data_IF_505441405559
#
_entry.id   IF_505441405559
#
_cell.length_a   1.000
_cell.length_b   1.000
_cell.length_c   1.000
_cell.angle_alpha   90.00
_cell.angle_beta   90.00
_cell.angle_gamma   90.00
#
_symmetry.space_group_name_H-M   'P 1'
#
loop_
_entity.id
_entity.type
_entity.pdbx_description
1 polymer ?
#
# COMPACT_ATOMS: atom_id res chain seq x y z
N UNK A 1 33.68 9.93 6.03
CA UNK A 1 31.99 10.49 5.49
C UNK A 1 30.93 9.82 6.33
N UNK A 2 30.22 10.42 6.86
CA UNK A 2 29.31 9.66 7.44
C UNK A 2 27.66 9.31 6.94
N UNK A 3 27.40 8.08 6.58
CA UNK A 3 26.23 7.87 6.16
C UNK A 3 25.21 8.13 7.14
N UNK A 4 25.71 8.26 8.64
CA UNK A 4 24.28 8.49 9.81
C UNK A 4 23.48 9.65 9.24
N UNK A 5 24.37 11.06 8.79
CA UNK A 5 23.64 11.94 8.30
C UNK A 5 22.78 12.36 7.10
N UNK A 6 22.69 11.19 6.72
CA UNK A 6 21.71 11.28 5.42
C UNK A 6 20.69 10.11 5.95
N UNK A 7 19.65 10.64 6.28
CA UNK A 7 18.37 9.77 6.26
C UNK A 7 18.15 9.27 4.80
N UNK A 8 18.01 8.42 4.86
CA UNK A 8 17.21 7.88 3.61
C UNK A 8 15.51 8.09 3.59
N UNK A 9 15.46 8.60 2.46
CA UNK A 9 13.94 8.91 2.00
C UNK A 9 13.36 7.45 2.23
N UNK A 10 12.40 7.36 2.66
CA UNK A 10 11.55 6.32 2.82
C UNK A 10 11.10 5.87 1.47
N UNK A 11 10.90 4.36 0.92
CA UNK A 11 10.36 4.22 0.04
C UNK A 11 8.66 3.64 0.58
N UNK A 12 7.87 4.23 -0.28
CA UNK A 12 6.47 4.26 0.50
C UNK A 12 5.70 3.45 -0.61
N UNK A 13 5.03 2.22 -0.04
CA UNK A 13 3.70 1.46 -1.05
C UNK A 13 2.69 1.60 -0.71
N UNK A 14 1.92 2.43 -1.23
CA UNK A 14 0.65 2.14 -0.87
C UNK A 14 -0.89 0.96 -1.84
N UNK A 15 -0.94 -0.45 -0.73
CA UNK A 15 -1.23 -1.11 -1.69
C UNK A 15 -2.78 -0.63 -1.29
N UNK A 16 -3.86 -0.60 -2.47
CA UNK A 16 -5.18 -0.40 -2.82
C UNK A 16 -5.66 -1.26 -3.43
N UNK A 17 -6.79 -1.59 -3.70
CA UNK A 17 -7.69 -1.98 -4.40
C UNK A 17 -9.23 -1.12 -4.79
N UNK A 18 -9.22 -0.09 -3.98
CA UNK A 18 -10.34 1.35 -4.48
C UNK A 18 -9.52 2.17 -4.85
N UNK A 19 -10.01 3.10 -5.54
CA UNK A 19 -9.81 4.59 -5.28
C UNK A 19 -11.42 5.50 -4.26
N UNK A 20 -11.29 5.12 -3.37
CA UNK A 20 -11.92 5.88 -2.24
C UNK A 20 -11.51 6.30 -1.46
N UNK A 21 -12.20 7.54 -0.38
CA UNK A 21 -11.88 8.37 0.46
C UNK A 21 -10.55 7.37 1.01
N UNK A 22 -10.65 6.46 1.87
CA UNK A 22 -9.98 5.98 2.25
C UNK A 22 -8.58 5.68 1.75
N UNK A 23 -8.37 5.27 0.49
CA UNK A 23 -7.61 5.31 -0.24
C UNK A 23 -6.63 6.42 -0.12
N UNK A 24 -7.58 7.82 -0.79
CA UNK A 24 -6.91 8.72 -1.29
C UNK A 24 -6.42 9.53 0.27
N UNK A 25 -6.64 9.11 1.18
CA UNK A 25 -6.46 9.72 2.32
C UNK A 25 -4.88 8.85 2.87
N UNK A 26 -5.03 7.64 2.23
CA UNK A 26 -3.54 6.94 2.64
C UNK A 26 -2.45 7.86 1.79
N UNK A 27 -3.01 7.83 0.32
CA UNK A 27 -1.80 8.66 0.03
C UNK A 27 -1.52 9.78 -0.08
N UNK A 28 -2.19 10.88 0.40
CA UNK A 28 -2.15 12.06 1.11
C UNK A 28 -1.13 11.71 2.22
N UNK A 29 -1.17 10.67 2.54
CA UNK A 29 -0.81 10.25 4.08
C UNK A 29 1.26 10.39 4.21
N UNK A 30 0.86 9.38 3.02
CA UNK A 30 2.20 8.51 2.73
C UNK A 30 2.78 9.88 1.56
N UNK A 31 2.41 11.02 0.78
CA UNK A 31 2.88 11.95 -0.03
C UNK A 31 3.48 12.83 1.22
N UNK A 32 2.81 12.81 2.51
CA UNK A 32 3.32 13.81 3.56
C UNK A 32 4.49 13.02 3.94
N UNK A 33 4.69 12.02 4.24
CA UNK A 33 5.94 11.85 4.40
C UNK A 33 7.24 10.85 3.97
N UNK A 34 6.99 10.73 2.73
CA UNK A 34 8.30 10.80 1.80
C UNK A 34 7.48 11.36 0.20
N UNK A 35 8.61 11.83 -0.73
CA UNK A 35 8.38 12.08 -1.90
C UNK A 35 8.51 10.56 -3.01
N UNK A 36 8.58 9.81 -2.44
CA UNK A 36 9.18 8.67 -2.97
C UNK A 36 7.67 7.40 -2.13
N UNK A 37 6.47 7.85 -3.41
CA UNK A 37 5.57 6.80 -2.83
C UNK A 37 5.15 6.22 -4.46
N UNK A 38 4.69 5.01 -4.32
CA UNK A 38 4.38 4.27 -5.25
C UNK A 38 3.03 3.35 -4.67
N UNK A 39 1.82 3.30 -5.63
CA UNK A 39 0.88 3.03 -5.51
C UNK A 39 0.81 1.73 -6.26
N UNK A 40 0.21 0.73 -5.39
CA UNK A 40 0.19 -0.49 -5.99
C UNK A 40 -1.62 -1.21 -6.16
N UNK A 41 -1.65 -0.93 -7.07
CA UNK A 41 -3.67 -0.92 -7.41
C UNK A 41 -3.64 -2.22 -7.90
N UNK A 42 -4.75 -3.24 -7.20
CA UNK A 42 -4.54 -4.21 -7.29
C UNK A 42 -6.06 -4.56 -7.68
N UNK A 43 -5.93 -5.17 -9.04
CA UNK A 43 -7.44 -5.29 -10.36
C UNK A 43 -7.49 -7.07 -9.91
N UNK A 44 -8.89 -7.13 -10.25
CA UNK A 44 -9.78 -8.55 -10.22
C UNK A 44 -9.08 -8.93 -11.96
N UNK A 45 -9.45 -7.84 -12.56
CA UNK A 45 -8.98 -8.69 -14.07
C UNK A 45 -8.21 -7.52 -14.98
N UNK A 46 -7.36 -7.55 -16.08
CA UNK A 46 -7.18 -6.14 -16.39
C UNK A 46 -7.84 -5.80 -17.51
N UNK A 47 -9.32 -6.00 -17.59
CA UNK A 47 -10.20 -4.83 -18.21
C UNK A 47 -10.34 -3.69 -17.36
N UNK A 48 -10.55 -3.92 -16.11
CA UNK A 48 -10.65 -2.70 -15.48
C UNK A 48 -9.22 -1.53 -15.65
N UNK A 49 -8.17 -2.00 -16.16
CA UNK A 49 -7.19 -1.05 -16.25
C UNK A 49 -7.26 0.58 -16.79
N UNK A 50 -7.81 0.09 -18.24
CA UNK A 50 -8.15 1.61 -18.72
C UNK A 50 -8.86 3.00 -17.79
N UNK A 51 -9.96 2.70 -17.01
CA UNK A 51 -11.00 2.89 -16.44
C UNK A 51 -10.36 3.43 -15.18
N UNK A 52 -9.32 2.42 -14.35
CA UNK A 52 -8.76 3.09 -12.95
C UNK A 52 -7.30 3.87 -13.84
N UNK A 53 -6.67 3.51 -14.99
CA UNK A 53 -5.73 4.82 -15.31
C UNK A 53 -6.31 6.51 -15.36
N UNK A 54 -7.62 5.97 -15.90
CA UNK A 54 -8.44 7.30 -16.36
C UNK A 54 -8.87 8.16 -14.81
N UNK A 55 -9.53 7.29 -13.40
CA UNK A 55 -9.90 7.83 -12.46
C UNK A 55 -8.82 8.52 -11.63
N UNK A 56 -7.01 8.00 -11.81
CA UNK A 56 -6.12 8.32 -11.53
C UNK A 56 -5.36 9.39 -11.67
N UNK A 57 -5.44 9.68 -13.23
CA UNK A 57 -4.94 11.06 -13.52
C UNK A 57 -6.30 11.92 -13.11
N UNK A 58 -7.84 11.65 -12.92
CA UNK A 58 -8.52 12.77 -12.38
C UNK A 58 -8.40 13.12 -10.54
N UNK A 59 -7.81 12.28 -10.11
CA UNK A 59 -8.35 11.87 -8.36
C UNK A 59 -7.03 11.77 -7.76
N UNK A 60 -5.50 11.62 -8.44
CA UNK A 60 -4.47 11.12 -7.64
C UNK A 60 -3.02 10.98 -8.41
N UNK A 61 -3.68 12.04 -9.63
CA UNK A 61 -2.56 12.65 -10.41
C UNK A 61 -1.11 13.24 -9.91
N UNK A 62 0.08 12.34 -10.61
CA UNK A 62 1.08 12.36 -9.99
C UNK A 62 1.85 11.56 -8.61
N UNK A 63 0.83 11.04 -8.56
CA UNK A 63 1.51 9.21 -7.85
C UNK A 63 1.55 8.25 -8.70
N UNK A 64 2.81 7.77 -8.63
CA UNK A 64 3.11 6.38 -9.49
C UNK A 64 2.29 5.61 -9.61
N UNK A 65 1.77 4.59 -10.31
CA UNK A 65 0.94 3.68 -9.89
C UNK A 65 1.30 2.83 -10.95
N UNK A 66 1.49 1.14 -9.80
CA UNK A 66 1.33 0.41 -10.30
C UNK A 66 0.44 -0.46 -10.59
N UNK A 67 -0.07 -1.33 -11.64
CA UNK A 67 -1.67 -1.93 -11.82
C UNK A 67 -1.20 -3.63 -11.97
N UNK A 68 -1.88 -4.29 -11.17
CA UNK A 68 -1.84 -5.46 -10.92
C UNK A 68 -2.83 -6.81 -10.80
N UNK A 69 -3.08 -7.46 -11.53
CA UNK A 69 -4.13 -8.43 -11.26
C UNK A 69 -4.02 -9.56 -10.35
N UNK A 70 -5.07 -9.69 -9.52
CA UNK A 70 -4.70 -10.84 -8.29
C UNK A 70 -5.48 -12.02 -8.92
N UNK A 71 -6.38 -12.06 -9.94
CA UNK A 71 -6.70 -13.33 -10.29
C UNK A 71 -7.78 -13.92 -9.80
N UNK A 72 -8.22 -13.20 -9.18
CA UNK A 72 -9.43 -13.68 -7.97
C UNK A 72 -9.22 -13.84 -6.80
N UNK A 73 -7.59 -13.73 -6.44
CA UNK A 73 -7.05 -14.00 -5.40
C UNK A 73 -6.81 -12.83 -4.04
N UNK A 74 -6.05 -13.18 -3.17
CA UNK A 74 -6.14 -11.57 -2.10
C UNK A 74 -5.42 -10.49 -3.00
N UNK A 75 -5.19 -9.82 -2.11
CA UNK A 75 -4.39 -8.24 -2.03
C UNK A 75 -3.05 -9.07 -2.25
N UNK A 76 -2.77 -9.68 -0.38
CA UNK A 76 -1.69 -10.23 0.00
C UNK A 76 -1.13 -11.44 -1.06
N UNK A 77 -1.63 -11.68 -1.77
CA UNK A 77 -1.17 -12.64 -2.95
C UNK A 77 0.02 -11.57 -4.10
N UNK A 78 -0.52 -10.83 -4.24
CA UNK A 78 0.29 -9.81 -4.71
C UNK A 78 1.22 -8.66 -4.62
N UNK A 79 0.77 -8.11 -3.32
CA UNK A 79 1.22 -7.38 -2.75
C UNK A 79 2.81 -7.88 -1.56
N UNK A 80 3.09 -9.55 -1.47
CA UNK A 80 4.05 -9.93 -1.10
C UNK A 80 5.01 -10.07 -1.83
N UNK A 81 4.77 -10.71 -3.25
CA UNK A 81 5.82 -10.78 -4.47
C UNK A 81 6.34 -9.67 -4.70
N UNK A 82 6.27 -8.09 -4.83
CA UNK A 82 6.06 -7.09 -5.25
C UNK A 82 7.06 -6.34 -4.13
N UNK A 83 6.57 -6.73 -2.74
CA UNK A 83 7.48 -6.35 -1.84
C UNK A 83 9.29 -6.84 -1.86
N UNK A 84 9.16 -8.24 -2.09
CA UNK A 84 10.07 -8.90 -2.17
C UNK A 84 10.93 -8.64 -3.44
N UNK A 85 10.16 -7.76 -4.92
CA UNK A 85 10.84 -7.36 -6.05
C UNK A 85 11.81 -6.08 -5.62
N UNK A 86 11.22 -5.61 -4.49
CA UNK A 86 11.53 -3.63 -4.61
C UNK A 86 12.61 -3.96 -3.40
N UNK A 87 12.63 -5.17 -2.21
CA UNK A 87 13.73 -6.00 -1.65
C UNK A 87 14.96 -6.13 -2.47
N UNK A 88 14.83 -6.80 -3.76
CA UNK A 88 15.94 -7.12 -4.12
C UNK A 88 16.48 -6.52 -4.63
N UNK A 89 15.67 -5.31 -5.19
CA UNK A 89 16.19 -4.23 -6.31
C UNK A 89 16.97 -3.08 -5.00
N UNK A 90 16.52 -2.73 -3.90
CA UNK A 90 17.25 -2.36 -2.61
C UNK A 90 17.25 -2.66 -1.60
N UNK A 91 18.31 -3.66 -1.39
CA UNK A 91 18.41 -4.39 0.07
C UNK A 91 18.33 -3.47 1.25
N UNK A 92 19.20 -2.16 0.85
CA UNK A 92 19.29 -1.40 2.01
C UNK A 92 18.69 -0.38 2.60
N UNK A 93 17.19 -0.50 1.63
CA UNK A 93 16.34 0.43 1.97
C UNK A 93 15.01 -0.29 2.57
N UNK A 94 14.79 -0.05 3.60
CA UNK A 94 13.31 0.11 4.22
C UNK A 94 12.26 -0.22 3.26
N UNK A 95 10.90 -0.88 3.02
CA UNK A 95 10.00 -0.79 2.34
C UNK A 95 8.73 0.07 3.61
N UNK A 96 8.41 0.98 3.46
CA UNK A 96 7.27 1.65 4.15
C UNK A 96 5.60 1.17 3.67
N UNK A 97 5.00 0.45 4.05
CA UNK A 97 4.01 0.31 3.57
C UNK A 97 2.56 1.10 4.15
N UNK A 98 2.01 1.90 3.08
CA UNK A 98 1.11 2.48 4.43
C UNK A 98 -0.37 1.94 3.78
N UNK A 99 -1.16 1.14 4.88
CA UNK A 99 -2.51 0.56 4.62
C UNK A 99 -3.51 2.09 5.06
N UNK A 100 -4.51 1.67 4.41
CA UNK A 100 -5.95 2.52 4.54
C UNK A 100 -6.91 0.99 5.56
N UNK A 101 -7.54 1.68 6.28
CA UNK A 101 -8.34 1.23 7.48
C UNK A 101 -9.24 1.60 7.30
N UNK A 102 -10.64 0.96 7.24
CA UNK A 102 -11.76 1.50 7.67
C UNK A 102 -12.18 0.48 9.09
N UNK A 103 -12.16 1.77 10.70
CA UNK A 103 -12.65 1.19 12.16
C UNK A 103 -13.80 0.02 12.11
N UNK A 104 -13.87 -0.58 11.98
CA UNK A 104 -15.50 -1.54 12.44
C UNK A 104 -16.11 -0.89 13.66
N UNK A 105 -17.19 -0.87 13.64
CA UNK A 105 -17.58 -0.33 14.65
C UNK A 105 -17.50 -1.96 15.80
N UNK A 106 -17.56 -3.03 15.18
CA UNK A 106 -17.36 -4.37 16.32
C UNK A 106 -16.12 -4.61 15.77
N UNK A 107 -15.38 -4.72 17.05
CA UNK A 107 -14.40 -5.70 17.11
C UNK A 107 -14.03 -6.94 16.89
N UNK A 108 -15.12 -7.87 16.87
CA UNK A 108 -15.26 -9.14 16.12
C UNK A 108 -15.65 -8.96 14.81
N UNK A 109 -16.20 -8.13 13.82
CA UNK A 109 -16.25 -7.92 12.78
C UNK A 109 -15.11 -8.13 12.15
N UNK A 110 -14.21 -7.71 12.49
CA UNK A 110 -12.07 -7.38 12.26
C UNK A 110 -11.98 -8.64 12.54
N UNK A 111 -11.70 -9.62 13.45
CA UNK A 111 -11.27 -10.29 13.50
C UNK A 111 -11.96 -11.74 12.59
N UNK A 112 -13.49 -11.65 12.55
CA UNK A 112 -13.77 -12.62 11.29
C UNK A 112 -13.89 -12.33 9.95
N UNK A 113 -13.79 -10.72 9.47
CA UNK A 113 -13.48 -10.40 8.25
C UNK A 113 -11.94 -9.84 8.11
N UNK A 114 -11.17 -10.19 8.57
CA UNK A 114 -9.64 -9.37 9.35
C UNK A 114 -8.90 -9.34 7.78
N UNK A 115 -9.10 -9.31 6.59
CA UNK A 115 -7.85 -8.70 5.52
C UNK A 115 -7.18 -7.82 5.96
N UNK A 116 -7.67 -6.94 6.73
CA UNK A 116 -6.80 -5.33 7.47
C UNK A 116 -5.84 -6.52 8.46
N UNK A 117 -6.43 -6.82 9.49
CA UNK A 117 -5.41 -7.81 10.41
C UNK A 117 -4.52 -8.86 9.78
N UNK A 118 -4.77 -9.87 8.99
CA UNK A 118 -4.20 -10.39 8.23
C UNK A 118 -2.95 -9.93 7.75
N UNK A 119 -3.09 -8.50 6.42
CA UNK A 119 -2.25 -8.24 6.18
C UNK A 119 -1.25 -7.76 7.18
N UNK A 120 -1.68 -7.22 7.96
CA UNK A 120 -0.80 -6.31 9.38
C UNK A 120 -0.11 -7.21 9.75
N UNK A 121 -0.52 -8.55 10.31
CA UNK A 121 0.42 -9.92 10.89
C UNK A 121 1.20 -10.46 9.79
N UNK A 122 0.56 -10.62 8.58
CA UNK A 122 1.97 -10.52 7.65
C UNK A 122 3.00 -9.89 7.62
N UNK A 123 2.94 -8.46 7.33
CA UNK A 123 3.94 -7.57 7.06
C UNK A 123 4.72 -7.67 8.42
N UNK A 124 4.20 -7.52 9.50
CA UNK A 124 4.95 -7.50 10.68
C UNK A 124 5.87 -8.57 11.02
N UNK A 125 5.93 -9.65 10.42
CA UNK A 125 6.93 -10.56 10.40
C UNK A 125 7.71 -10.89 9.16
N UNK A 126 7.61 -9.69 8.36
CA UNK A 126 8.70 -9.02 7.42
C UNK A 126 9.84 -8.57 7.78
N UNK A 127 11.02 -8.56 7.39
CA UNK A 127 12.06 -8.02 7.98
C UNK A 127 11.99 -6.79 6.48
N UNK A 128 12.73 -5.91 7.13
CA UNK A 128 13.23 -4.69 6.35
C UNK A 128 11.50 -3.89 5.86
N UNK A 129 10.07 -4.24 6.50
CA UNK A 129 9.28 -3.88 5.68
C UNK A 129 8.51 -3.10 7.38
N UNK A 130 8.11 -1.82 7.39
CA UNK A 130 7.51 -0.65 8.71
C UNK A 130 5.85 -0.55 8.04
N UNK A 131 5.37 -0.91 8.79
CA UNK A 131 3.69 -0.84 7.93
C UNK A 131 3.23 0.40 9.10
N UNK A 132 2.21 1.19 8.37
CA UNK A 132 1.89 2.39 8.72
C UNK A 132 -0.11 2.25 8.40
N UNK A 133 -0.53 2.40 9.95
CA UNK A 133 -1.51 1.67 9.37
C UNK A 133 -2.38 3.60 9.64
N UNK A 134 -3.41 3.99 8.14
CA UNK A 134 -3.77 5.05 8.66
C UNK A 134 -5.12 5.07 8.81
N UNK A 135 -5.88 4.94 9.95
CA UNK A 135 -7.14 4.77 10.27
C UNK A 135 -8.37 5.82 9.27
N UNK A 136 -9.35 5.49 9.02
CA UNK A 136 -10.62 6.12 8.40
C UNK A 136 -12.01 5.79 9.55
N UNK A 137 -12.68 6.93 10.23
CA UNK A 137 -13.92 6.56 10.57
C UNK A 137 -15.09 7.02 9.83
N UNK A 138 -15.75 5.86 9.82
CA UNK A 138 -16.97 6.08 9.11
C UNK A 138 -18.16 6.12 9.75
#
# INVERSE_FOLDING_TARGET
>A
MSQASRVAVPQVVVPLRRLDRPALTALSYARSISPDVTALFVMDDSTEAESIRAQWRSRADGVPVVLRTSHGGSLMDVLLPYLDERERQDPDRPVTVVVSDIVPRHPWTYLLHDTALGLKLRLFFRPNTVVVDVPYHV
#
